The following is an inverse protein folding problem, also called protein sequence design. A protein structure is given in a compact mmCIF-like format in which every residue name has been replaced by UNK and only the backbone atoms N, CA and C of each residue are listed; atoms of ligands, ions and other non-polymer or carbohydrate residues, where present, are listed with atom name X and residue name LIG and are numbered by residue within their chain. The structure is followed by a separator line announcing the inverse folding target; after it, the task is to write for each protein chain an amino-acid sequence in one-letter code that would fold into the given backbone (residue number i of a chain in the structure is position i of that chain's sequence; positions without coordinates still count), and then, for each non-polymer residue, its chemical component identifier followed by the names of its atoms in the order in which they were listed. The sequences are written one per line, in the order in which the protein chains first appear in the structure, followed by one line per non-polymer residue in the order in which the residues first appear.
data_IF_620191181096
#
_entry.id   IF_620191181096
#
_cell.length_a   1.000
_cell.length_b   1.000
_cell.length_c   1.000
_cell.angle_alpha   90.00
_cell.angle_beta   90.00
_cell.angle_gamma   90.00
#
_symmetry.space_group_name_H-M   'P 1'
#
loop_
_entity.id
_entity.type
_entity.pdbx_description
1 polymer ?
#
# COMPACT_ATOMS: atom_id res chain seq x y z
N UNK A 1 -4.26 7.66 23.91
CA UNK A 1 -4.81 7.89 22.99
C UNK A 1 -3.79 8.03 21.45
N UNK A 2 -3.41 7.04 20.77
CA UNK A 2 -2.71 7.20 19.56
C UNK A 2 -3.00 7.99 18.39
N UNK A 3 -2.42 8.61 17.56
CA UNK A 3 -3.01 9.32 16.42
C UNK A 3 -1.94 8.67 15.21
N UNK A 4 -2.31 7.92 14.83
CA UNK A 4 -2.01 7.57 13.31
C UNK A 4 -2.58 8.02 12.23
N UNK A 5 -1.24 8.65 11.23
CA UNK A 5 -1.19 9.24 10.25
C UNK A 5 -1.07 8.55 9.19
N UNK A 6 -2.40 8.22 8.71
CA UNK A 6 -2.12 6.73 7.44
C UNK A 6 -2.35 6.85 5.79
N UNK A 7 -1.47 6.41 5.71
CA UNK A 7 -0.92 6.92 3.99
C UNK A 7 -0.62 5.18 3.52
N UNK A 8 -0.45 5.54 1.53
CA UNK A 8 -0.46 4.20 1.17
C UNK A 8 0.11 4.83 -0.63
N UNK A 9 1.08 4.05 -0.83
CA UNK A 9 0.65 4.32 -2.51
C UNK A 9 1.81 5.35 -2.91
N UNK A 10 3.07 5.41 -1.99
CA UNK A 10 3.79 7.02 -2.22
C UNK A 10 4.40 6.49 -3.45
N UNK A 11 4.60 5.13 -3.88
CA UNK A 11 5.27 4.93 -4.98
C UNK A 11 6.32 6.07 -5.30
N UNK A 12 7.31 6.12 -4.47
CA UNK A 12 8.93 7.33 -4.28
C UNK A 12 8.29 8.57 -4.77
N UNK A 13 7.28 9.19 -4.69
CA UNK A 13 6.79 10.42 -4.51
C UNK A 13 6.84 10.96 -3.35
N UNK A 14 8.49 11.10 -2.89
CA UNK A 14 8.74 11.92 -1.46
C UNK A 14 7.99 13.04 -1.22
N UNK A 15 8.19 14.53 -1.75
CA UNK A 15 8.14 15.50 -2.05
C UNK A 15 6.34 15.76 -1.45
N UNK A 16 5.62 15.09 -2.58
CA UNK A 16 4.10 14.83 -1.84
C UNK A 16 3.57 14.30 -0.77
N UNK A 17 4.58 13.29 -0.38
CA UNK A 17 4.35 12.43 1.37
C UNK A 17 4.81 13.51 2.11
N UNK A 18 6.02 14.26 2.27
CA UNK A 18 6.20 15.09 3.15
C UNK A 18 4.88 16.40 3.51
N UNK A 19 4.21 16.65 1.77
CA UNK A 19 3.64 18.04 1.74
C UNK A 19 2.34 17.36 3.06
N UNK A 20 1.94 16.06 1.99
CA UNK A 20 0.81 15.66 2.87
C UNK A 20 0.52 15.41 4.35
N UNK A 21 1.76 14.70 5.20
CA UNK A 21 2.26 14.56 6.03
C UNK A 21 2.02 15.75 6.75
N UNK A 22 2.67 17.57 6.39
CA UNK A 22 2.64 18.80 7.13
C UNK A 22 1.25 18.94 6.92
N UNK A 23 0.82 18.73 5.98
CA UNK A 23 -1.14 19.12 5.50
C UNK A 23 -1.91 18.47 7.25
N UNK A 24 -1.48 17.44 7.05
CA UNK A 24 -2.14 16.65 8.35
C UNK A 24 -1.74 16.52 9.81
N UNK A 25 -0.82 17.54 9.80
CA UNK A 25 -0.30 18.00 10.88
C UNK A 25 0.50 16.86 11.23
N UNK A 26 1.42 16.06 11.21
CA UNK A 26 2.32 15.06 11.70
C UNK A 26 3.57 15.67 12.12
N UNK A 27 3.84 15.52 13.36
CA UNK A 27 5.08 15.61 14.25
C UNK A 27 5.95 14.29 14.31
N UNK A 28 6.70 14.09 13.81
CA UNK A 28 7.54 13.24 14.22
C UNK A 28 8.19 13.24 15.42
N UNK A 29 8.38 14.26 16.19
CA UNK A 29 8.77 14.12 17.23
C UNK A 29 7.53 14.26 18.70
N UNK A 30 6.32 14.10 18.75
CA UNK A 30 5.44 13.64 19.18
C UNK A 30 5.03 12.07 19.49
N UNK A 31 4.89 12.24 20.59
CA UNK A 31 5.21 10.29 21.22
C UNK A 31 4.40 9.63 20.69
N UNK A 32 2.66 10.29 20.74
CA UNK A 32 1.68 9.69 20.15
C UNK A 32 1.45 9.57 18.55
N UNK A 33 2.29 10.22 17.50
CA UNK A 33 1.94 10.39 16.40
C UNK A 33 3.27 9.05 15.96
N UNK A 34 2.20 8.48 14.47
CA UNK A 34 2.56 6.89 14.01
C UNK A 34 2.22 7.01 12.84
N UNK A 35 3.23 7.18 11.56
CA UNK A 35 3.02 6.83 10.50
C UNK A 35 2.54 5.45 9.90
N UNK A 36 1.26 5.03 9.37
CA UNK A 36 1.21 3.84 8.84
C UNK A 36 0.86 4.13 7.35
N UNK A 37 1.67 2.98 6.75
CA UNK A 37 2.03 3.08 5.31
C UNK A 37 1.20 1.58 4.77
N UNK A 38 0.29 2.23 4.05
CA UNK A 38 -0.47 0.67 3.88
C UNK A 38 -0.39 0.20 2.28
N UNK A 39 1.47 0.09 2.08
CA UNK A 39 2.26 -0.90 1.23
C UNK A 39 2.62 0.33 0.18
N UNK A 40 3.27 -0.24 -1.03
CA UNK A 40 3.26 0.50 -2.30
C UNK A 40 4.20 1.96 -1.62
N UNK A 41 5.76 1.53 -1.18
CA UNK A 41 6.55 2.80 -0.99
C UNK A 41 7.36 3.16 -2.29
N UNK A 42 7.84 2.08 -2.62
CA UNK A 42 8.82 2.13 -3.89
C UNK A 42 7.96 2.26 -5.44
N UNK A 43 8.77 2.33 -6.78
CA UNK A 43 8.40 2.41 -7.72
C UNK A 43 7.63 3.53 -8.13
N UNK A 44 7.40 4.16 -9.46
CA UNK A 44 7.19 4.90 -10.50
C UNK A 44 7.68 6.12 -10.03
N UNK A 45 7.81 6.95 -9.07
CA UNK A 45 8.25 7.96 -8.47
C UNK A 45 10.12 8.34 -9.03
N UNK A 46 10.18 9.42 -8.77
CA UNK A 46 11.64 9.81 -8.38
C UNK A 46 12.84 9.36 -7.65
N UNK A 47 12.02 9.75 -6.41
CA UNK A 47 13.06 9.66 -5.13
C UNK A 47 12.60 8.12 -4.19
N UNK A 48 13.30 7.23 -4.52
CA UNK A 48 13.13 5.86 -4.00
C UNK A 48 14.18 6.07 -3.38
N UNK A 49 15.43 7.09 -3.15
CA UNK A 49 16.12 6.86 -2.13
C UNK A 49 16.19 7.95 -0.74
N UNK A 50 15.33 9.00 -1.13
CA UNK A 50 14.45 9.62 -0.60
C UNK A 50 14.01 9.12 0.50
N UNK A 51 12.31 8.35 -0.07
CA UNK A 51 11.12 8.13 0.49
C UNK A 51 11.84 6.43 1.72
N UNK A 52 13.47 5.55 1.01
CA UNK A 52 13.97 4.62 1.75
C UNK A 52 14.30 5.15 3.15
N UNK A 53 15.07 6.50 3.14
CA UNK A 53 16.29 7.00 3.62
C UNK A 53 15.13 7.77 5.17
N UNK A 54 14.13 8.36 4.27
CA UNK A 54 13.08 8.85 5.65
C UNK A 54 12.34 7.92 6.19
N UNK A 55 11.48 6.79 5.80
CA UNK A 55 10.97 5.44 5.96
C UNK A 55 12.08 5.08 7.14
N UNK A 56 13.36 4.25 7.00
CA UNK A 56 14.15 3.75 7.52
C UNK A 56 14.73 4.72 8.72
N UNK A 57 14.59 6.10 8.83
CA UNK A 57 14.90 7.12 10.09
C UNK A 57 13.71 6.73 10.70
N UNK A 58 12.70 7.20 10.45
CA UNK A 58 11.43 7.57 11.04
C UNK A 58 11.10 6.50 12.33
N UNK A 59 10.99 6.79 13.58
CA UNK A 59 10.97 6.19 14.91
C UNK A 59 9.52 5.66 14.89
N UNK A 60 8.70 5.61 14.93
CA UNK A 60 7.31 5.32 14.98
C UNK A 60 6.36 5.37 13.61
N UNK A 61 6.64 3.73 13.01
CA UNK A 61 6.18 3.92 12.04
C UNK A 61 5.45 2.56 12.00
N UNK A 62 4.58 2.12 11.34
CA UNK A 62 3.91 0.71 10.74
C UNK A 62 4.09 0.40 9.56
N UNK A 63 5.07 -0.32 8.89
CA UNK A 63 4.56 -0.52 7.12
C UNK A 63 4.36 -1.58 7.19
N UNK A 64 3.28 -1.73 6.12
CA UNK A 64 2.50 -2.77 5.38
C UNK A 64 3.02 -3.22 4.42
N UNK A 65 2.74 -4.18 3.87
CA UNK A 65 3.71 -4.70 2.50
C UNK A 65 2.73 -4.70 1.74
N UNK A 66 3.73 -3.93 0.56
CA UNK A 66 2.46 -4.10 -0.88
C UNK A 66 2.85 -4.69 -1.61
N UNK A 67 1.98 -4.98 -2.93
CA UNK A 67 2.44 -6.17 -4.00
C UNK A 67 3.82 -4.89 -4.75
N UNK A 68 3.99 -4.12 -4.69
CA UNK A 68 5.29 -3.79 -5.24
C UNK A 68 6.62 -3.88 -4.73
N UNK A 69 6.45 -3.94 -2.80
CA UNK A 69 7.71 -4.26 -2.64
C UNK A 69 7.96 -6.08 -3.15
N UNK A 70 7.00 -6.41 -3.37
CA UNK A 70 7.21 -8.01 -3.94
C UNK A 70 8.15 -8.11 -5.06
N UNK A 71 7.07 -6.99 -5.88
CA UNK A 71 8.14 -6.97 -7.36
C UNK A 71 9.16 -6.68 -7.60
N UNK A 72 9.64 -5.67 -6.49
CA UNK A 72 11.31 -5.30 -6.44
C UNK A 72 12.52 -6.67 -5.90
N UNK A 73 11.69 -7.00 -4.73
CA UNK A 73 12.45 -8.34 -4.23
C UNK A 73 12.55 -9.63 -5.38
N UNK A 74 11.78 -9.66 -5.89
CA UNK A 74 11.27 -10.57 -7.50
C UNK A 74 12.23 -10.50 -8.68
N UNK A 75 12.66 -9.36 -9.08
CA UNK A 75 12.86 -8.32 -10.04
C UNK A 75 14.30 -8.61 -9.60
N UNK A 76 14.54 -8.32 -8.92
CA UNK A 76 16.20 -8.25 -8.06
C UNK A 76 16.74 -9.56 -8.36
N UNK A 77 16.24 -10.37 -7.63
CA UNK A 77 16.16 -12.32 -7.56
C UNK A 77 16.51 -13.10 -8.72
N UNK A 78 15.37 -12.21 -9.70
CA UNK A 78 15.27 -13.12 -11.24
C UNK A 78 16.12 -12.80 -11.79
N UNK A 79 17.01 -11.33 -11.79
CA UNK A 79 18.68 -11.34 -12.54
C UNK A 79 17.93 -10.37 -13.98
N UNK A 80 16.87 -10.46 -13.99
CA UNK A 80 16.44 -9.94 -15.50
C UNK A 80 15.24 -8.92 -15.42
N UNK A 81 15.02 -8.05 -16.35
CA UNK A 81 14.03 -7.20 -16.75
C UNK A 81 12.38 -7.48 -17.59
N UNK A 82 11.74 -7.70 -16.66
CA UNK A 82 10.30 -8.29 -17.65
C UNK A 82 9.79 -6.51 -18.23
N UNK A 83 8.81 -7.28 -19.13
CA UNK A 83 7.91 -5.79 -19.55
C UNK A 83 7.43 -5.13 -18.36
N UNK A 84 6.73 -6.01 -17.55
CA UNK A 84 5.90 -5.37 -16.17
C UNK A 84 6.92 -4.65 -14.78
N UNK A 85 8.30 -4.97 -14.84
CA UNK A 85 8.96 -4.12 -13.94
C UNK A 85 9.42 -2.87 -14.49
N UNK A 86 9.59 -2.72 -16.02
CA UNK A 86 9.44 -1.33 -16.60
C UNK A 86 8.12 -0.58 -16.41
N UNK A 87 6.88 -1.12 -17.00
CA UNK A 87 5.94 -0.39 -16.97
C UNK A 87 5.33 0.00 -15.54
N UNK A 88 5.57 -0.85 -14.13
CA UNK A 88 5.46 -0.88 -13.20
C UNK A 88 6.42 0.44 -11.96
N UNK A 89 7.69 0.29 -13.16
CA UNK A 89 8.91 1.29 -12.41
C UNK A 89 9.33 0.48 -11.46
N UNK A 90 9.36 -0.40 -11.20
CA UNK A 90 10.26 -1.02 -10.65
C UNK A 90 12.23 -1.14 -10.80
N UNK A 91 12.01 -0.96 -12.20
CA UNK A 91 13.93 -0.97 -13.14
C UNK A 91 13.75 -0.04 -12.76
N UNK A 92 13.32 0.90 -12.97
CA UNK A 92 13.64 2.54 -12.19
C UNK A 92 14.02 2.86 -10.72
N UNK A 93 13.77 2.11 -10.08
CA UNK A 93 13.79 2.10 -8.69
C UNK A 93 15.13 1.14 -8.31
N UNK A 94 15.06 0.45 -8.98
CA UNK A 94 16.47 -0.53 -8.98
C UNK A 94 17.80 0.68 -9.56
N UNK A 95 17.41 1.44 -10.51
CA UNK A 95 18.39 1.87 -11.11
C UNK A 95 18.79 3.40 -9.75
N UNK A 96 17.64 3.90 -9.25
CA UNK A 96 17.85 5.02 -8.27
C UNK A 96 18.80 4.31 -7.20
N UNK A 97 18.84 3.48 -6.90
CA UNK A 97 19.25 2.88 -5.76
C UNK A 97 20.36 2.00 -5.75
N UNK A 98 20.52 1.71 -6.91
CA UNK A 98 21.85 0.90 -7.54
C UNK A 98 22.94 1.45 -8.30
N UNK A 99 22.71 2.93 -8.31
CA UNK A 99 23.13 3.44 -9.27
C UNK A 99 24.77 3.62 -9.22
N UNK A 100 25.48 2.99 -10.42
CA UNK A 100 26.94 3.04 -10.49
C UNK A 100 27.47 1.73 -10.70
N UNK A 101 26.60 0.68 -10.69
CA UNK A 101 26.99 -0.77 -10.96
C UNK A 101 26.44 -1.31 -12.07
N UNK A 102 26.69 -1.98 -12.85
CA UNK A 102 26.19 -3.31 -13.78
C UNK A 102 25.06 -3.60 -13.15
N UNK A 103 23.96 -4.20 -13.68
CA UNK A 103 22.64 -5.00 -13.47
C UNK A 103 22.69 -5.70 -12.16
N UNK A 104 23.35 -6.73 -12.59
CA UNK A 104 23.46 -7.65 -11.28
C UNK A 104 23.83 -6.96 -9.80
N UNK A 105 25.11 -6.01 -9.62
CA UNK A 105 25.18 -5.29 -9.09
C UNK A 105 24.15 -4.48 -8.48
N UNK A 106 23.67 -3.84 -9.30
CA UNK A 106 22.38 -2.80 -8.93
C UNK A 106 21.17 -3.71 -8.64
N UNK A 107 21.20 -4.69 -8.62
CA UNK A 107 19.64 -5.05 -8.12
C UNK A 107 20.81 -5.69 -6.57
N UNK A 108 21.40 -6.27 -6.48
CA UNK A 108 21.81 -6.75 -4.77
C UNK A 108 22.84 -5.26 -4.06
N UNK A 109 23.14 -4.59 -4.83
CA UNK A 109 22.85 -3.50 -3.83
C UNK A 109 22.15 -2.51 -3.45
N UNK A 110 20.74 -2.76 -4.46
CA UNK A 110 18.97 -2.61 -3.92
C UNK A 110 18.71 -3.44 -2.76
N UNK A 111 19.06 -4.59 -2.82
CA UNK A 111 18.73 -6.14 -1.52
C UNK A 111 19.19 -5.04 -0.86
N UNK A 112 20.78 -5.03 -0.58
CA UNK A 112 21.04 -4.69 0.96
C UNK A 112 20.45 -3.29 1.04
N UNK A 113 20.13 -2.63 0.56
CA UNK A 113 19.39 -1.11 0.68
C UNK A 113 17.97 -1.25 1.10
N UNK A 114 17.22 -1.77 0.79
CA UNK A 114 15.87 -2.28 0.95
C UNK A 114 15.34 -3.21 2.07
N UNK A 115 16.17 -4.89 2.06
CA UNK A 115 15.75 -5.30 2.95
C UNK A 115 15.62 -4.88 4.39
N UNK A 116 16.38 -4.49 5.04
CA UNK A 116 16.11 -4.01 6.50
C UNK A 116 14.57 -3.32 6.26
N UNK A 117 14.28 -2.41 5.50
CA UNK A 117 12.56 -1.82 5.51
C UNK A 117 11.93 -3.02 5.25
N UNK A 118 12.17 -3.96 4.78
CA UNK A 118 10.97 -4.56 3.70
C UNK A 118 10.97 -5.80 4.89
N UNK A 119 11.75 -5.89 5.49
CA UNK A 119 11.64 -7.33 6.68
C UNK A 119 11.19 -6.94 7.96
N UNK A 120 10.83 -5.48 7.96
CA UNK A 120 9.82 -4.93 9.21
C UNK A 120 8.47 -5.04 9.08
N UNK A 121 8.03 -5.19 7.22
CA UNK A 121 6.63 -4.91 7.21
C UNK A 121 5.99 -6.02 7.74
N UNK A 122 4.55 -5.97 7.84
CA UNK A 122 3.68 -6.56 8.15
C UNK A 122 2.86 -6.93 7.18
N UNK A 123 2.06 -7.69 7.28
CA UNK A 123 0.59 -8.09 5.97
C UNK A 123 -0.60 -7.30 6.65
N UNK A 124 -0.95 -6.74 7.83
CA UNK A 124 -1.41 -6.20 8.03
C UNK A 124 -1.31 -5.59 9.91
N UNK A 125 -1.81 -4.42 10.01
CA UNK A 125 -1.84 -4.04 11.34
C UNK A 125 -3.39 -3.50 11.66
N UNK A 126 -3.77 -3.78 13.14
CA UNK A 126 -4.70 -3.54 13.98
C UNK A 126 -5.07 -2.68 15.28
N UNK A 127 -5.88 -1.94 15.40
CA UNK A 127 -6.34 -1.12 16.29
C UNK A 127 -7.21 -1.93 16.88
N UNK A 128 -8.40 -1.00 17.41
CA UNK A 128 -9.68 -1.33 18.51
C UNK A 128 -10.51 -1.36 17.68
N UNK A 129 -10.77 -0.49 16.54
CA UNK A 129 -11.88 -0.17 15.71
C UNK A 129 -11.19 -0.19 14.09
N UNK A 130 -9.74 -0.68 13.59
CA UNK A 130 -9.38 -0.64 12.36
C UNK A 130 -8.62 -1.75 12.15
N UNK A 131 -8.69 -1.94 11.01
CA UNK A 131 -7.74 -2.76 9.76
C UNK A 131 -6.98 -2.51 8.93
N UNK A 132 -5.89 -2.05 9.05
CA UNK A 132 -4.85 -1.43 8.04
C UNK A 132 -4.13 -3.12 7.44
N UNK A 133 -4.64 -2.48 5.65
CA UNK A 133 -3.92 -3.61 5.00
C UNK A 133 -3.43 -2.98 3.44
N UNK A 134 -2.94 -3.56 2.58
CA UNK A 134 -2.24 -2.81 1.69
C UNK A 134 -3.63 -2.87 0.39
N UNK A 135 -4.38 -4.15 0.30
CA UNK A 135 -5.56 -3.70 -0.75
C UNK A 135 -6.74 -4.53 0.45
N UNK A 136 -6.74 -5.93 0.54
CA UNK A 136 -7.66 -6.85 1.54
C UNK A 136 -7.06 -7.89 2.12
N UNK A 137 -8.31 -8.57 3.32
CA UNK A 137 -7.30 -9.30 3.92
C UNK A 137 -8.09 -10.75 3.27
N UNK A 138 -7.47 -11.55 3.36
CA UNK A 138 -7.10 -12.77 2.81
C UNK A 138 -8.49 -13.38 2.55
N UNK A 139 -9.43 -13.87 1.50
CA UNK A 139 -10.41 -14.27 1.21
C UNK A 139 -10.31 -15.65 0.70
N UNK A 140 -11.94 -16.50 1.07
CA UNK A 140 -11.63 -18.02 0.59
C UNK A 140 -12.07 -18.08 -1.32
N UNK A 141 -11.57 -18.40 -1.94
CA UNK A 141 -11.73 -18.25 -3.45
C UNK A 141 -12.21 -19.67 -3.96
N UNK A 142 -13.50 -19.70 -4.46
CA UNK A 142 -14.06 -20.81 -4.84
C UNK A 142 -13.48 -21.51 -5.97
N UNK A 143 -13.19 -20.34 -7.00
CA UNK A 143 -12.81 -20.76 -8.08
C UNK A 143 -11.64 -21.09 -8.39
N UNK A 144 -10.71 -21.33 -7.73
CA UNK A 144 -9.43 -22.19 -8.02
C UNK A 144 -8.57 -21.52 -8.90
N UNK A 145 -8.41 -20.09 -8.98
CA UNK A 145 -7.76 -19.36 -10.20
C UNK A 145 -6.89 -17.95 -9.34
N UNK A 146 -5.96 -17.68 -9.56
CA UNK A 146 -5.12 -16.69 -8.89
C UNK A 146 -5.95 -15.46 -8.50
N UNK A 147 -5.58 -15.16 -7.30
CA UNK A 147 -6.46 -14.01 -6.76
C UNK A 147 -6.28 -12.38 -7.66
N UNK A 148 -5.74 -12.25 -8.39
CA UNK A 148 -5.59 -10.67 -8.68
C UNK A 148 -6.48 -10.46 -10.01
N UNK A 149 -7.37 -11.51 -10.62
CA UNK A 149 -8.57 -11.31 -11.22
C UNK A 149 -9.75 -11.07 -10.53
N UNK A 150 -10.33 -9.72 -9.68
CA UNK A 150 -11.06 -10.25 -8.56
C UNK A 150 -12.51 -10.08 -9.30
N UNK A 151 -12.45 -9.34 -11.06
CA UNK A 151 -13.80 -8.90 -11.62
C UNK A 151 -14.68 -10.28 -12.05
N UNK A 152 -15.73 -10.27 -11.61
CA UNK A 152 -16.52 -11.29 -11.96
C UNK A 152 -16.12 -12.57 -11.20
N UNK A 153 -15.69 -12.76 -9.88
CA UNK A 153 -15.67 -13.74 -9.01
C UNK A 153 -16.32 -13.76 -7.72
N UNK A 154 -16.50 -15.30 -7.54
CA UNK A 154 -17.18 -15.01 -6.10
C UNK A 154 -16.35 -15.64 -4.63
N UNK A 155 -15.95 -14.42 -3.98
CA UNK A 155 -15.66 -14.84 -3.05
C UNK A 155 -16.01 -15.22 -1.51
N UNK A 156 -15.72 -15.95 -0.67
CA UNK A 156 -16.13 -15.89 0.78
C UNK A 156 -15.71 -15.32 1.44
N UNK A 157 -15.92 -14.51 2.29
CA UNK A 157 -15.17 -14.17 4.08
C UNK A 157 -14.41 -15.69 4.70
N UNK A 158 -13.48 -15.32 4.92
CA UNK A 158 -12.45 -16.35 5.86
C UNK A 158 -12.59 -15.61 7.07
N UNK A 159 -13.26 -16.58 7.81
CA UNK A 159 -12.83 -15.97 9.58
C UNK A 159 -11.86 -16.14 10.45
N UNK A 160 -10.85 -17.23 9.39
CA UNK A 160 -10.01 -17.00 10.01
C UNK A 160 -8.65 -16.64 9.25
N UNK A 161 -8.81 -15.10 9.31
CA UNK A 161 -7.87 -14.45 8.02
C UNK A 161 -6.72 -14.28 8.68
N UNK A 162 -6.81 -13.63 9.62
CA UNK A 162 -5.58 -13.39 10.60
C UNK A 162 -4.23 -14.40 11.08
N UNK A 163 -4.82 -15.91 10.50
CA UNK A 163 -3.82 -17.16 11.24
C UNK A 163 -3.81 -17.42 9.33
N UNK A 164 -4.13 -16.90 8.47
CA UNK A 164 -3.82 -17.18 7.01
C UNK A 164 -2.23 -17.37 6.56
N UNK A 165 -2.05 -18.10 5.34
CA UNK A 165 -0.81 -18.36 5.28
C UNK A 165 -0.28 -17.39 4.23
N UNK A 166 1.43 -17.08 4.00
CA UNK A 166 1.71 -15.77 3.96
C UNK A 166 1.41 -16.26 2.09
N UNK A 167 0.95 -17.21 1.34
CA UNK A 167 0.97 -17.61 -0.48
C UNK A 167 -0.88 -16.50 -0.11
N UNK A 168 -1.26 -16.75 1.14
CA UNK A 168 -3.02 -15.74 0.88
C UNK A 168 -3.00 -14.63 1.21
N UNK A 169 -1.86 -14.50 2.12
CA UNK A 169 -1.66 -12.87 2.61
C UNK A 169 -1.17 -12.23 0.87
N UNK A 170 0.12 -13.24 0.31
CA UNK A 170 0.97 -12.02 -0.77
C UNK A 170 -0.22 -12.34 -1.80
N UNK A 171 -1.37 -12.82 -2.36
CA UNK A 171 -2.71 -13.40 -2.82
C UNK A 171 -3.09 -11.97 -2.66
N UNK A 172 -3.61 -11.82 -1.39
CA UNK A 172 -4.25 -10.43 -1.09
C UNK A 172 -3.75 -8.78 -1.26
N UNK A 173 -2.95 -8.92 -1.47
CA UNK A 173 -2.32 -7.67 -2.13
C UNK A 173 -2.32 -7.19 -3.15
N UNK A 174 -2.80 -8.07 -4.22
CA UNK A 174 -3.45 -7.91 -5.79
C UNK A 174 -4.84 -7.95 -5.78
N UNK A 175 -6.17 -8.07 -5.26
CA UNK A 175 -7.37 -7.96 -5.11
C UNK A 175 -7.73 -6.57 -5.45
N UNK A 176 -8.93 -5.91 -5.68
CA UNK A 176 -9.39 -5.09 -5.98
C UNK A 176 -10.68 -5.00 -4.76
N UNK A 177 -9.72 -4.37 -3.63
CA UNK A 177 -10.60 -4.26 -2.37
C UNK A 177 -11.98 -3.45 -2.11
N UNK A 178 -12.35 -2.45 -4.14
CA UNK A 178 -13.40 -2.55 -4.20
C UNK A 178 -14.71 -3.49 -4.23
N UNK A 179 -14.54 -4.21 -5.09
CA UNK A 179 -15.19 -5.71 -5.29
C UNK A 179 -15.22 -6.11 -4.11
N UNK A 180 -14.20 -6.24 -3.30
CA UNK A 180 -14.65 -7.33 -2.35
C UNK A 180 -15.48 -6.89 -0.88
N UNK A 181 -15.11 -5.51 -1.01
CA UNK A 181 -16.71 -4.86 -0.09
C UNK A 181 -18.17 -4.61 -0.86
N UNK A 182 -17.92 -4.72 -2.00
CA UNK A 182 -19.09 -5.02 -2.73
C UNK A 182 -20.09 -6.17 -2.35
N UNK A 183 -18.96 -6.99 -2.17
CA UNK A 183 -19.51 -8.99 -1.85
C UNK A 183 -19.79 -9.14 -0.58
N UNK A 184 -19.71 -7.86 0.18
CA UNK A 184 -19.80 -8.05 1.81
C UNK A 184 -18.87 -8.56 2.31
N UNK A 185 -17.92 -8.85 2.10
CA UNK A 185 -16.48 -9.63 2.50
C UNK A 185 -15.77 -8.61 3.71
N UNK A 186 -16.32 -7.74 4.01
CA UNK A 186 -15.68 -6.63 5.80
C UNK A 186 -15.57 -7.74 6.22
N UNK A 187 -15.03 -7.51 7.14
CA UNK A 187 -14.74 -7.92 8.65
C UNK A 187 -15.45 -6.71 9.58
N UNK A 188 -15.07 -7.57 10.85
CA UNK A 188 -15.83 -6.80 12.33
C UNK A 188 -15.57 -5.11 12.49
N UNK A 189 -14.77 -4.69 11.91
CA UNK A 189 -13.73 -3.45 12.00
C UNK A 189 -13.82 -2.58 10.33
N UNK A 190 -13.47 -1.33 10.67
CA UNK A 190 -13.15 -0.63 9.59
C UNK A 190 -11.74 -1.16 8.83
N UNK A 191 -11.81 -1.50 7.85
CA UNK A 191 -10.85 -1.61 6.83
C UNK A 191 -10.42 -0.64 5.91
N UNK A 192 -8.87 0.30 6.12
CA UNK A 192 -8.23 0.83 5.44
C UNK A 192 -7.03 0.48 4.67
N UNK A 193 -7.12 0.86 3.76
CA UNK A 193 -6.71 0.14 2.33
C UNK A 193 -6.18 1.12 1.23
N UNK A 194 -4.75 0.64 0.34
CA UNK A 194 -4.45 1.63 -0.91
C UNK A 194 -4.73 0.54 -2.04
N UNK A 195 -3.88 0.08 -2.92
CA UNK A 195 -3.38 -0.24 -4.15
C UNK A 195 -4.48 -0.19 -5.05
N UNK A 196 -5.69 -0.18 -5.12
CA UNK A 196 -6.82 0.83 -6.03
C UNK A 196 -6.97 1.81 -5.69
N UNK A 197 -6.87 2.99 -6.39
CA UNK A 197 -7.22 4.85 -5.87
C UNK A 197 -8.66 5.15 -6.00
N UNK A 198 -8.90 5.69 -4.94
CA UNK A 198 -10.18 6.30 -4.32
C UNK A 198 -11.03 6.61 -5.84
N UNK A 199 -10.81 7.54 -6.45
CA UNK A 199 -11.76 7.59 -7.83
C UNK A 199 -12.39 6.55 -8.53
N UNK A 200 -11.66 4.96 -8.36
CA UNK A 200 -12.76 4.13 -8.93
C UNK A 200 -13.63 3.96 -7.61
N UNK A 201 -13.65 4.31 -6.95
CA UNK A 201 -14.44 4.26 -5.91
C UNK A 201 -15.76 5.70 -5.75
N UNK A 202 -14.92 6.68 -6.04
CA UNK A 202 -15.76 8.05 -6.11
C UNK A 202 -16.89 7.68 -7.46
N UNK A 203 -16.17 6.91 -8.82
CA UNK A 203 -16.66 6.83 -10.13
C UNK A 203 -18.08 5.53 -9.66
N UNK A 204 -17.90 5.06 -9.20
CA UNK A 204 -19.05 3.64 -8.83
C UNK A 204 -19.72 4.55 -7.58
N UNK A 205 -19.41 5.62 -7.03
CA UNK A 205 -21.05 5.96 -5.93
C UNK A 205 -21.23 6.98 -6.32
N UNK A 206 -20.55 8.25 -7.24
CA UNK A 206 -21.43 9.60 -8.05
C UNK A 206 -21.45 9.46 -9.38
N UNK A 207 -21.21 8.49 -10.21
CA UNK A 207 -21.34 8.57 -11.37
C UNK A 207 -20.42 8.93 -12.49
N UNK A 208 -18.97 9.54 -11.43
CA UNK A 208 -17.99 10.18 -11.87
C UNK A 208 -16.83 9.42 -13.21
N UNK A 209 -16.20 10.08 -13.52
CA UNK A 209 -14.74 10.05 -14.28
C UNK A 209 -13.87 9.28 -13.17
N UNK A 210 -13.09 7.82 -13.28
CA UNK A 210 -12.16 7.22 -12.82
C UNK A 210 -11.21 7.95 -13.04
N UNK A 211 -10.85 8.32 -14.07
CA UNK A 211 -8.81 9.38 -14.82
C UNK A 211 -9.49 10.55 -15.73
N UNK A 212 -11.11 11.30 -15.77
CA UNK A 212 -11.06 12.19 -16.48
C UNK A 212 -11.10 13.39 -15.74
N UNK A 213 -11.17 14.63 -16.02
CA UNK A 213 -11.37 16.01 -15.31
C UNK A 213 -12.50 15.98 -14.25
N UNK A 214 -13.37 15.06 -13.71
CA UNK A 214 -14.03 15.24 -12.68
C UNK A 214 -13.51 14.25 -11.66
N UNK A 215 -12.46 13.20 -11.70
CA UNK A 215 -12.10 12.08 -11.08
C UNK A 215 -11.59 12.77 -9.61
N UNK A 216 -12.33 12.45 -8.16
CA UNK A 216 -11.56 12.16 -7.60
C UNK A 216 -10.96 11.33 -7.17
N UNK A 217 -9.62 11.80 -6.31
CA UNK A 217 -8.37 10.82 -5.80
C UNK A 217 -8.55 11.23 -4.36
N UNK A 218 -9.64 11.97 -3.63
CA UNK A 218 -9.42 12.19 -2.24
C UNK A 218 -9.88 10.94 -1.62
N UNK A 219 -9.74 10.57 -0.21
CA UNK A 219 -9.71 9.15 0.44
C UNK A 219 -11.54 9.13 0.09
N UNK A 220 -11.94 8.06 0.13
CA UNK A 220 -12.71 7.04 -0.27
C UNK A 220 -13.71 6.67 1.17
N UNK A 221 -14.90 6.50 1.92
CA UNK A 221 -15.17 6.45 2.68
C UNK A 221 -16.82 5.82 2.38
N UNK A 222 -16.09 4.32 2.31
CA UNK A 222 -17.38 3.22 1.75
C UNK A 222 -18.23 3.19 3.43
N UNK A 223 -19.02 1.56 3.66
CA UNK A 223 -19.81 1.20 4.55
C UNK A 223 -18.61 0.04 5.10
N UNK A 224 -18.13 0.07 6.33
CA UNK A 224 -16.53 -0.36 6.77
C UNK A 224 -15.45 -0.63 5.92
N UNK A 225 -15.02 0.54 5.80
CA UNK A 225 -14.13 0.73 5.03
C UNK A 225 -13.57 2.26 4.16
N UNK A 226 -12.16 2.33 3.83
CA UNK A 226 -10.97 3.55 3.84
C UNK A 226 -10.83 2.94 2.47
N UNK A 227 -10.72 3.54 1.13
CA UNK A 227 -9.29 3.67 0.55
C UNK A 227 -8.88 5.16 0.67
N UNK A 228 -7.21 4.83 0.57
CA UNK A 228 -6.66 6.08 0.57
C UNK A 228 -5.56 6.03 -0.57
N UNK A 229 -5.71 5.27 -1.51
CA UNK A 229 -4.41 5.33 -2.89
C UNK A 229 -5.26 6.92 -3.70
N UNK A 230 -4.06 7.66 -3.71
CA UNK A 230 -4.50 8.89 -4.02
C UNK A 230 -3.81 8.64 -5.74
N UNK A 231 -3.53 8.04 -6.30
CA UNK A 231 -3.14 7.58 -7.36
C UNK A 231 -1.84 8.35 -7.92
N UNK A 232 -1.29 8.30 -7.05
CA UNK A 232 0.02 9.38 -7.01
C UNK A 232 0.96 9.70 -8.07
N UNK A 233 1.10 8.91 -8.84
CA UNK A 233 1.48 9.05 -10.16
C UNK A 233 0.99 9.53 -11.03
N UNK A 234 -0.61 9.82 -10.87
CA UNK A 234 -1.56 10.43 -11.88
C UNK A 234 -1.63 11.77 -11.04
N UNK A 235 -2.24 11.70 -10.33
CA UNK A 235 -2.96 12.77 -9.39
C UNK A 235 -1.70 14.07 -8.81
N UNK A 236 -0.18 13.54 -8.53
CA UNK A 236 0.16 14.38 -8.14
C UNK A 236 0.09 14.70 -6.75
N UNK A 237 -0.69 13.37 -5.76
CA UNK A 237 -0.76 13.82 -4.22
C UNK A 237 -0.61 12.32 -3.73
N UNK A 238 -0.26 12.72 -2.42
CA UNK A 238 -0.65 11.81 -1.41
C UNK A 238 -1.79 11.76 -0.43
N UNK A 239 -2.33 10.81 -0.50
CA UNK A 239 -3.64 10.72 0.85
C UNK A 239 -3.10 10.72 2.27
N UNK A 240 -3.04 11.21 3.20
CA UNK A 240 -2.94 10.92 4.70
C UNK A 240 -4.65 11.49 5.57
N UNK A 241 -4.36 10.23 6.16
CA UNK A 241 -5.80 10.42 7.05
C UNK A 241 -5.60 10.21 8.22
N UNK A 242 -6.17 11.00 9.36
CA UNK A 242 -5.39 10.57 10.87
C UNK A 242 -7.00 9.93 11.20
N UNK A 243 -6.28 9.07 12.20
CA UNK A 243 -7.28 7.96 12.65
C UNK A 243 -6.82 8.37 14.51
N UNK A 244 -7.44 8.38 15.15
CA UNK A 244 -7.26 8.35 16.91
C UNK A 244 -7.79 7.03 17.41
N UNK A 245 -7.19 6.37 17.61
CA UNK A 245 -7.80 5.12 18.57
C UNK A 245 -6.31 4.60 19.19
N UNK A 246 -7.31 3.37 20.00
CA UNK A 246 -6.45 3.02 20.98
C UNK A 246 -5.57 1.29 19.94
N UNK A 247 -4.10 1.03 20.89
CA UNK A 247 -3.80 -0.15 19.96
C UNK A 247 -4.61 -1.45 20.40
N UNK A 248 -5.01 -2.28 19.27
CA UNK A 248 -5.28 -3.40 19.72
C UNK A 248 -4.80 -4.31 20.96
N UNK A 249 -5.48 -5.02 21.64
CA UNK A 249 -4.67 -5.60 23.01
C UNK A 249 -3.57 -4.82 24.18
N UNK A 250 -4.13 -3.56 23.84
CA UNK A 250 -3.44 -2.50 25.49
C UNK A 250 -4.56 -2.52 26.53
#
# INVERSE_FOLDING_TARGET
MAKFFVTSDIHSYYDELIVALQGAGFDENDENHYLVVCGDCFDRGPDSAKVLKYLQNLPRKILIKGNHEQLLLDCCKRGEYLSHDISNGTAKTIFHLGYGYEFEGMCEHTLIKVRPLINQMVNYFETKNYIFVHSWIPVINKDGLPSHYTRNRKFEFNPDWRHASQKDWDAATWGNPFDMAEQGLTPDKTVVFGHWHCSAGWAKSEGLSEFGDDAKFDPYYGDGFIGIDACTAHSGKCNVIVIEDDFFGG
#
